data_IF_892330495710
#
_entry.id   IF_892330495710
#
_cell.length_a   1.000
_cell.length_b   1.000
_cell.length_c   1.000
_cell.angle_alpha   90.00
_cell.angle_beta   90.00
_cell.angle_gamma   90.00
#
_symmetry.space_group_name_H-M   'P 1'
#
loop_
_entity.id
_entity.type
_entity.pdbx_description
1 polymer ?
#
# COMPACT_ATOMS: atom_id res chain seq x y z
N UNK A 1 7.53 41.49 -3.88
CA UNK A 1 7.40 40.29 -3.01
C UNK A 1 6.64 40.55 -2.01
N UNK A 2 5.30 39.90 -1.76
CA UNK A 2 4.22 40.04 -0.78
C UNK A 2 4.75 39.46 0.08
N UNK A 3 4.49 39.90 1.34
CA UNK A 3 5.54 39.68 2.68
C UNK A 3 4.68 38.64 3.56
N UNK A 4 4.75 37.23 4.02
CA UNK A 4 3.62 36.35 4.35
C UNK A 4 2.84 37.53 5.63
N UNK A 5 1.71 36.79 5.58
CA UNK A 5 0.85 37.32 7.01
C UNK A 5 1.14 36.80 7.99
N UNK A 6 0.91 36.61 9.05
CA UNK A 6 1.60 36.02 10.46
C UNK A 6 -0.09 35.76 11.07
N UNK A 7 -0.44 34.58 11.95
CA UNK A 7 -1.25 34.00 11.82
C UNK A 7 -2.05 34.74 13.28
N UNK A 8 -1.21 36.09 14.00
CA UNK A 8 -1.47 36.69 14.91
C UNK A 8 -1.95 38.43 14.48
N UNK A 9 -1.77 38.63 12.85
CA UNK A 9 -2.12 39.75 12.39
C UNK A 9 -3.87 39.73 12.23
N UNK A 10 -4.30 38.52 11.80
CA UNK A 10 -5.94 38.61 11.49
C UNK A 10 -6.80 38.60 12.35
N UNK A 11 -6.40 38.36 13.47
CA UNK A 11 -7.07 38.45 15.02
C UNK A 11 -7.29 39.61 16.06
N UNK A 12 -7.04 40.35 15.53
CA UNK A 12 -7.10 41.49 16.29
C UNK A 12 -7.71 42.65 16.11
N UNK A 13 -9.41 42.51 15.36
CA UNK A 13 -10.12 43.35 15.00
C UNK A 13 -11.15 42.83 14.83
N UNK A 14 -11.71 42.49 16.03
CA UNK A 14 -13.63 42.07 16.20
C UNK A 14 -13.62 41.06 17.02
N UNK A 15 -14.06 40.82 18.85
CA UNK A 15 -14.47 40.10 19.12
C UNK A 15 -14.86 38.53 18.76
N UNK A 16 -14.59 38.21 17.62
CA UNK A 16 -15.15 37.27 17.34
C UNK A 16 -14.31 35.79 16.78
N UNK A 17 -13.91 35.02 17.38
CA UNK A 17 -12.09 34.11 16.98
C UNK A 17 -13.71 33.47 15.67
N UNK A 18 -13.62 33.88 14.52
CA UNK A 18 -14.03 32.55 13.20
C UNK A 18 -12.09 31.91 12.58
N UNK A 19 -12.92 31.21 13.08
CA UNK A 19 -11.56 29.64 12.38
C UNK A 19 -11.76 29.92 10.79
N UNK A 20 -10.51 30.80 10.03
CA UNK A 20 -10.37 30.62 8.78
C UNK A 20 -9.98 29.02 8.23
N UNK A 21 -10.72 28.71 7.17
CA UNK A 21 -10.10 27.52 6.43
C UNK A 21 -8.75 28.38 6.47
N UNK A 22 -7.51 27.23 5.94
CA UNK A 22 -6.44 27.33 5.67
C UNK A 22 -6.02 27.81 4.45
N UNK A 23 -5.64 29.45 4.22
CA UNK A 23 -5.44 29.68 2.81
C UNK A 23 -3.93 29.36 2.39
N UNK A 24 -3.77 28.80 1.28
CA UNK A 24 -2.38 28.43 0.64
C UNK A 24 -1.40 29.74 1.05
N UNK A 25 -1.62 30.84 1.02
CA UNK A 25 -0.51 31.83 1.81
C UNK A 25 -0.50 31.68 3.48
N UNK A 26 -0.71 30.89 4.19
CA UNK A 26 -0.90 30.21 5.50
C UNK A 26 0.23 29.20 6.06
N UNK A 27 0.55 28.34 4.50
CA UNK A 27 1.80 27.76 4.47
C UNK A 27 2.93 28.37 4.23
N UNK A 28 4.03 27.68 5.13
CA UNK A 28 5.12 28.38 5.14
C UNK A 28 5.87 28.14 4.14
N UNK A 29 6.02 28.43 2.64
CA UNK A 29 6.36 28.00 1.94
C UNK A 29 8.21 27.97 2.05
N UNK A 30 8.77 26.35 2.52
CA UNK A 30 9.98 26.47 2.46
C UNK A 30 10.23 27.22 1.00
N UNK A 31 11.85 27.97 1.16
CA UNK A 31 12.47 28.39 0.29
C UNK A 31 13.60 27.02 -0.53
N UNK A 32 12.39 26.49 -1.15
CA UNK A 32 13.21 26.09 -2.50
C UNK A 32 14.41 26.35 -2.50
N UNK A 33 15.25 26.44 -2.97
CA UNK A 33 16.38 26.04 -4.08
C UNK A 33 16.22 25.74 -5.11
N UNK A 34 16.20 26.53 -6.52
CA UNK A 34 15.58 26.31 -7.56
C UNK A 34 16.08 24.67 -7.71
N UNK A 35 15.34 24.05 -7.95
CA UNK A 35 14.91 22.62 -8.72
C UNK A 35 13.86 22.39 -8.90
N UNK A 36 13.54 21.60 -10.23
CA UNK A 36 12.13 20.77 -10.76
C UNK A 36 11.14 20.89 -9.71
N UNK A 37 9.59 21.41 -10.16
CA UNK A 37 9.11 21.29 -9.57
C UNK A 37 9.26 19.91 -8.84
N UNK A 38 8.75 19.28 -7.36
CA UNK A 38 8.72 17.57 -6.95
C UNK A 38 7.62 17.76 -6.52
N UNK A 39 7.06 17.01 -7.78
CA UNK A 39 5.66 16.32 -7.64
C UNK A 39 5.21 15.64 -6.93
N UNK A 40 4.36 16.02 -5.79
CA UNK A 40 4.20 14.91 -5.05
C UNK A 40 3.29 13.34 -5.63
N UNK A 41 4.57 12.55 -5.79
CA UNK A 41 4.04 11.28 -6.10
C UNK A 41 3.69 10.47 -4.94
N UNK A 42 2.33 9.35 -4.97
CA UNK A 42 2.17 8.41 -4.13
C UNK A 42 1.78 7.04 -4.75
N UNK A 43 1.71 6.23 -3.31
CA UNK A 43 1.80 4.84 -4.11
C UNK A 43 0.80 4.12 -3.18
N UNK A 44 -0.15 3.50 -3.17
CA UNK A 44 -1.27 2.72 -2.68
C UNK A 44 -1.54 1.69 -3.35
N UNK A 45 -1.48 0.48 -2.41
CA UNK A 45 -1.44 -0.92 -2.51
C UNK A 45 -2.76 -1.37 -2.26
N UNK A 46 -3.71 -2.52 -2.04
CA UNK A 46 -4.61 -2.41 -1.79
C UNK A 46 -4.93 -4.03 -1.96
N UNK A 47 -4.76 -5.07 -1.44
CA UNK A 47 -4.93 -6.57 -1.27
C UNK A 47 -6.37 -7.08 -1.08
N UNK A 48 -6.72 -7.52 -2.38
CA UNK A 48 -8.16 -8.21 -1.53
C UNK A 48 -7.88 -10.26 -1.45
N UNK A 49 -7.52 -10.52 -0.75
CA UNK A 49 -7.94 -12.06 -0.57
C UNK A 49 -8.79 -13.01 -1.36
N UNK A 50 -7.92 -14.03 -1.92
CA UNK A 50 -8.52 -15.33 -2.69
C UNK A 50 -9.12 -15.06 -4.01
N UNK A 51 -8.17 -13.68 -4.64
CA UNK A 51 -9.10 -13.20 -6.00
C UNK A 51 -10.31 -13.00 -5.99
N UNK A 52 -10.95 -13.13 -6.94
CA UNK A 52 -12.45 -12.50 -7.79
C UNK A 52 -13.15 -13.61 -8.40
N UNK A 53 -14.66 -13.74 -8.38
CA UNK A 53 -15.51 -14.55 -9.56
C UNK A 53 -15.14 -13.53 -10.91
N UNK A 54 -14.16 -14.47 -11.75
CA UNK A 54 -13.44 -14.00 -13.06
C UNK A 54 -14.90 -13.40 -14.11
N UNK A 55 -16.21 -14.49 -14.02
CA UNK A 55 -17.17 -13.97 -14.96
C UNK A 55 -17.80 -12.54 -14.83
N UNK A 56 -18.21 -11.97 -13.61
CA UNK A 56 -18.35 -10.65 -13.33
C UNK A 56 -17.66 -9.42 -13.00
N UNK A 57 -15.60 -9.89 -13.15
CA UNK A 57 -14.89 -8.76 -12.76
C UNK A 57 -14.42 -8.28 -13.93
N UNK A 58 -13.84 -9.70 -15.01
CA UNK A 58 -13.68 -8.79 -16.17
C UNK A 58 -14.36 -8.26 -17.30
N UNK A 59 -13.67 -6.89 -17.69
CA UNK A 59 -14.72 -6.69 -18.73
C UNK A 59 -14.16 -7.35 -20.36
N UNK A 60 -15.44 -7.43 -21.07
CA UNK A 60 -16.07 -8.30 -22.03
C UNK A 60 -14.68 -7.28 -23.58
N UNK A 61 -15.16 -6.27 -23.66
CA UNK A 61 -14.30 -5.25 -24.35
C UNK A 61 -12.98 -4.97 -23.81
N UNK A 62 -11.90 -5.05 -25.00
CA UNK A 62 -9.86 -4.19 -24.78
C UNK A 62 -9.96 -2.89 -24.87
N UNK A 63 -9.31 -2.48 -24.63
CA UNK A 63 -8.55 -1.48 -24.92
C UNK A 63 -9.37 0.09 -24.16
N UNK A 64 -9.25 1.08 -25.26
CA UNK A 64 -9.88 2.58 -24.47
C UNK A 64 -11.54 2.51 -24.63
N UNK A 65 -12.23 3.50 -23.99
CA UNK A 65 -13.74 2.71 -23.83
C UNK A 65 -14.60 1.82 -23.45
N UNK A 66 -13.61 0.55 -23.03
CA UNK A 66 -14.12 -0.80 -22.60
C UNK A 66 -15.70 -0.60 -21.37
N UNK A 67 -16.63 -1.13 -21.12
CA UNK A 67 -17.76 -1.26 -20.14
C UNK A 67 -17.19 -1.87 -19.00
N UNK A 68 -17.23 -1.08 -18.11
CA UNK A 68 -16.89 -1.79 -16.78
C UNK A 68 -17.48 -2.80 -16.29
N UNK A 69 -17.42 -3.71 -15.81
CA UNK A 69 -18.13 -5.22 -15.50
C UNK A 69 -18.74 -5.39 -14.58
N UNK A 70 -20.06 -6.17 -14.13
CA UNK A 70 -20.92 -5.82 -12.65
C UNK A 70 -20.33 -5.92 -11.69
N UNK A 71 -19.02 -6.67 -11.53
CA UNK A 71 -18.61 -6.06 -9.76
C UNK A 71 -17.76 -4.63 -10.01
N UNK A 72 -17.34 -4.23 -11.14
CA UNK A 72 -16.60 -2.99 -10.60
C UNK A 72 -17.25 -1.64 -11.62
N UNK A 73 -18.87 -1.76 -11.80
CA UNK A 73 -19.75 -1.21 -12.09
C UNK A 73 -19.56 0.32 -11.44
N UNK A 74 -19.66 0.87 -10.22
CA UNK A 74 -19.30 1.80 -8.61
C UNK A 74 -18.27 2.62 -9.34
N UNK A 75 -17.40 1.73 -10.50
CA UNK A 75 -16.19 2.62 -11.29
C UNK A 75 -16.48 3.23 -12.50
N UNK A 76 -17.44 3.23 -12.74
CA UNK A 76 -18.00 3.50 -14.17
C UNK A 76 -17.73 5.24 -13.99
N UNK A 77 -18.24 6.09 -13.62
CA UNK A 77 -17.97 7.57 -13.71
C UNK A 77 -16.57 7.80 -13.36
N UNK A 78 -15.75 7.10 -13.14
CA UNK A 78 -14.15 7.16 -13.17
C UNK A 78 -13.25 6.27 -14.13
N UNK A 79 -14.14 5.22 -15.10
CA UNK A 79 -13.31 4.81 -15.95
C UNK A 79 -12.50 5.28 -16.74
N UNK A 80 -12.22 6.60 -17.04
CA UNK A 80 -11.37 7.20 -17.60
C UNK A 80 -9.90 7.25 -17.17
N UNK A 81 -10.08 6.94 -15.46
CA UNK A 81 -8.86 6.79 -14.49
C UNK A 81 -8.42 5.43 -14.47
N UNK A 82 -9.53 4.60 -15.00
CA UNK A 82 -8.81 3.43 -14.06
C UNK A 82 -8.93 2.28 -15.63
N UNK A 83 -7.89 1.52 -14.68
CA UNK A 83 -7.23 0.62 -16.01
C UNK A 83 -7.20 -0.83 -15.49
N UNK A 84 -8.14 -1.72 -16.24
CA UNK A 84 -7.91 -3.31 -16.06
C UNK A 84 -7.33 -4.01 -16.50
N UNK A 85 -6.06 -4.78 -16.25
CA UNK A 85 -4.93 -5.54 -16.36
C UNK A 85 -5.35 -7.25 -16.58
N UNK A 86 -5.51 -8.04 -17.50
CA UNK A 86 -6.12 -9.50 -17.60
C UNK A 86 -4.98 -10.18 -18.23
N UNK A 87 -4.44 -11.00 -17.42
CA UNK A 87 -3.74 -11.94 -17.88
C UNK A 87 -1.81 -12.01 -17.17
N UNK A 88 -2.11 -11.43 -16.08
CA UNK A 88 -0.68 -11.18 -15.16
C UNK A 88 -0.32 -12.38 -14.22
N UNK A 89 0.38 -12.76 -14.04
CA UNK A 89 0.68 -14.19 -13.32
C UNK A 89 1.68 -13.90 -12.34
N UNK A 90 2.21 -14.95 -11.04
CA UNK A 90 3.24 -15.30 -11.27
C UNK A 90 3.81 -16.62 -11.54
N UNK A 91 4.38 -16.12 -12.60
CA UNK A 91 5.83 -18.13 -13.50
C UNK A 91 5.63 -18.85 -12.81
N UNK A 92 6.51 -18.59 -11.52
CA UNK A 92 6.82 -20.00 -11.10
C UNK A 92 6.46 -20.51 -9.71
N UNK A 93 5.31 -20.27 -9.79
CA UNK A 93 4.55 -20.57 -8.54
C UNK A 93 3.35 -22.35 -8.70
N UNK A 94 3.95 -22.68 -8.17
CA UNK A 94 2.94 -23.61 -7.89
C UNK A 94 1.75 -23.35 -7.64
N UNK A 95 0.21 -24.10 -8.66
CA UNK A 95 -1.16 -23.78 -8.72
C UNK A 95 -1.31 -24.43 -7.28
N UNK A 96 -0.63 -25.29 -6.20
CA UNK A 96 -1.46 -25.49 -4.74
C UNK A 96 -0.82 -24.73 -3.53
N UNK A 97 -0.30 -23.69 -4.04
CA UNK A 97 0.38 -22.58 -2.99
C UNK A 97 -0.33 -21.39 -2.55
N UNK A 98 -1.55 -21.38 -2.79
CA UNK A 98 -2.48 -20.07 -3.23
C UNK A 98 -2.39 -19.46 -1.53
N UNK A 99 -2.60 -19.64 -0.49
CA UNK A 99 -2.42 -18.79 0.35
C UNK A 99 -1.29 -18.42 1.07
N UNK A 100 -0.01 -18.68 0.28
CA UNK A 100 0.82 -17.44 0.84
C UNK A 100 1.35 -16.43 -0.61
N UNK A 101 0.43 -15.80 -1.40
CA UNK A 101 -0.26 -15.17 -2.48
C UNK A 101 0.00 -13.73 -1.40
N UNK A 102 -0.32 -13.75 -0.63
CA UNK A 102 0.07 -12.14 -0.14
C UNK A 102 1.27 -11.78 0.35
N UNK A 103 2.13 -12.65 0.43
CA UNK A 103 3.35 -11.80 1.02
C UNK A 103 3.96 -11.93 -0.76
N UNK A 104 3.90 -12.89 -1.60
CA UNK A 104 4.29 -12.48 -2.64
C UNK A 104 3.96 -11.32 -3.80
N UNK A 105 3.02 -11.01 -3.68
CA UNK A 105 2.35 -10.07 -4.79
C UNK A 105 2.94 -8.90 -4.55
N UNK A 106 3.73 -8.05 -4.04
CA UNK A 106 4.51 -6.98 -3.54
C UNK A 106 5.79 -7.66 -3.82
N UNK A 107 6.54 -8.41 -3.31
CA UNK A 107 7.80 -9.20 -3.37
C UNK A 107 8.26 -10.02 -4.81
N UNK A 108 7.19 -10.40 -5.90
CA UNK A 108 7.56 -11.29 -6.78
C UNK A 108 8.30 -12.39 -6.49
N UNK A 109 8.56 -12.94 -4.99
CA UNK A 109 9.49 -14.27 -4.77
C UNK A 109 8.67 -15.59 -4.88
N UNK A 110 9.06 -16.49 -5.84
CA UNK A 110 8.57 -17.43 -6.20
C UNK A 110 9.18 -18.52 -5.42
N UNK A 111 10.03 -18.63 -4.12
CA UNK A 111 10.39 -19.48 -3.89
C UNK A 111 9.47 -20.18 -2.61
N UNK A 112 8.47 -20.89 -2.94
CA UNK A 112 7.76 -21.58 -2.08
C UNK A 112 7.13 -21.05 -0.40
N UNK A 113 6.87 -21.84 0.46
CA UNK A 113 6.61 -21.04 1.32
C UNK A 113 7.42 -20.17 2.26
N UNK A 114 8.93 -20.24 1.80
CA UNK A 114 9.91 -19.64 2.53
C UNK A 114 10.29 -18.16 2.97
N UNK A 115 9.51 -17.10 2.00
CA UNK A 115 9.36 -15.97 2.38
C UNK A 115 9.08 -15.83 3.70
N UNK A 116 8.52 -16.49 4.88
CA UNK A 116 7.76 -16.17 5.75
C UNK A 116 8.16 -17.56 6.94
N UNK A 117 9.20 -18.11 6.29
CA UNK A 117 9.64 -19.42 7.05
C UNK A 117 10.90 -19.25 7.59
N UNK A 118 12.00 -18.51 7.14
CA UNK A 118 13.42 -18.71 7.44
C UNK A 118 13.98 -17.50 8.16
N UNK A 119 13.55 -16.60 9.47
CA UNK A 119 14.20 -15.48 9.97
C UNK A 119 15.48 -15.55 9.68
N UNK A 120 16.35 -16.46 9.56
CA UNK A 120 17.96 -16.85 9.48
C UNK A 120 18.30 -16.71 8.54
N UNK A 121 17.60 -17.35 7.10
CA UNK A 121 18.07 -16.80 5.90
C UNK A 121 17.18 -15.81 5.38
N UNK A 122 17.70 -14.55 5.49
CA UNK A 122 16.78 -13.78 4.61
C UNK A 122 16.37 -13.71 2.92
N UNK A 123 15.41 -14.35 2.70
CA UNK A 123 15.25 -14.11 1.09
C UNK A 123 15.22 -12.65 0.88
N UNK A 124 15.68 -12.13 -0.35
CA UNK A 124 15.98 -10.78 -1.17
C UNK A 124 14.20 -10.30 -1.54
N UNK A 125 13.59 -11.06 -0.58
CA UNK A 125 12.52 -10.62 -1.07
C UNK A 125 11.63 -8.97 -0.47
N UNK A 126 12.79 -7.89 -0.76
CA UNK A 126 12.06 -6.40 -0.52
C UNK A 126 11.09 -6.22 -1.93
N UNK A 127 10.04 -5.70 -1.29
CA UNK A 127 9.10 -5.44 -1.74
C UNK A 127 8.74 -4.02 -2.53
N UNK A 128 8.12 -3.94 -3.36
CA UNK A 128 8.24 -2.91 -4.33
C UNK A 128 7.47 -1.83 -3.41
N UNK A 129 6.57 -1.81 -2.45
CA UNK A 129 6.25 -1.21 -1.72
C UNK A 129 7.42 0.17 -1.35
N UNK A 130 7.81 -0.84 -0.63
CA UNK A 130 9.32 -0.73 0.58
C UNK A 130 10.41 -0.07 -0.10
N UNK A 131 10.99 -0.49 -1.59
CA UNK A 131 11.65 -0.17 -2.44
C UNK A 131 10.93 1.57 -2.96
N UNK A 132 9.81 1.93 -3.07
CA UNK A 132 9.36 3.37 -3.17
C UNK A 132 9.45 3.84 -1.66
N UNK A 133 9.14 3.78 -0.52
CA UNK A 133 8.97 4.08 -0.09
C UNK A 133 10.66 4.68 0.47
N UNK A 134 11.85 3.64 0.47
CA UNK A 134 12.53 4.32 0.67
C UNK A 134 13.47 5.82 -0.20
N UNK A 135 12.69 5.95 -1.65
CA UNK A 135 12.72 7.16 -2.20
C UNK A 135 12.09 7.78 -1.68
N UNK A 136 10.59 8.18 -2.01
CA UNK A 136 9.78 8.95 -1.79
C UNK A 136 9.27 9.50 -0.27
N UNK A 137 9.72 8.16 0.85
CA UNK A 137 9.03 8.45 1.98
C UNK A 137 9.46 8.93 2.78
N UNK A 138 11.33 9.42 2.22
CA UNK A 138 11.94 10.27 3.29
C UNK A 138 11.70 11.12 3.46
N UNK A 139 10.85 11.98 2.74
CA UNK A 139 10.02 13.48 2.47
C UNK A 139 8.55 13.72 3.85
N UNK A 140 8.42 12.09 4.63
CA UNK A 140 7.52 12.33 5.11
C UNK A 140 7.28 11.64 6.51
N UNK A 141 6.28 11.83 7.79
CA UNK A 141 6.56 11.91 8.97
C UNK A 141 6.72 10.20 9.35
N UNK A 142 6.20 9.37 8.35
CA UNK A 142 5.92 8.30 8.13
C UNK A 142 6.62 7.81 6.81
N UNK A 143 7.48 6.91 6.50
CA UNK A 143 7.78 6.38 5.24
C UNK A 143 6.69 5.84 4.60
N UNK A 144 5.83 4.72 5.01
CA UNK A 144 5.00 3.87 4.86
C UNK A 144 4.42 3.50 5.75
N UNK A 145 2.77 3.24 5.49
CA UNK A 145 2.30 2.74 6.41
C UNK A 145 1.31 1.44 6.07
N UNK A 146 1.49 0.66 6.44
CA UNK A 146 1.18 -0.63 6.93
C UNK A 146 -0.41 -1.40 7.41
N UNK A 147 -0.83 -1.19 6.88
CA UNK A 147 -2.37 -1.55 7.32
C UNK A 147 -3.25 -2.88 6.72
N UNK A 148 -4.11 -3.90 7.60
CA UNK A 148 -4.94 -5.14 7.07
C UNK A 148 -5.80 -5.12 8.19
N UNK A 149 -6.83 -6.45 8.07
CA UNK A 149 -7.66 -6.34 9.28
C UNK A 149 -7.25 -7.32 9.93
N UNK A 150 -6.13 -7.86 9.74
CA UNK A 150 -5.56 -8.27 10.77
C UNK A 150 -3.96 -7.73 11.57
N UNK A 151 -3.75 -7.73 12.88
CA UNK A 151 -2.57 -7.17 13.44
C UNK A 151 -1.26 -7.98 12.55
N UNK A 152 -0.07 -7.01 12.77
CA UNK A 152 1.11 -7.92 12.69
C UNK A 152 2.02 -8.08 11.38
N UNK A 153 2.67 -9.58 11.37
CA UNK A 153 3.71 -10.14 9.98
C UNK A 153 2.91 -11.39 10.15
N UNK A 154 2.46 -12.08 10.66
CA UNK A 154 1.57 -13.33 10.11
C UNK A 154 2.47 -14.02 10.27
N UNK A 155 2.10 -15.24 10.11
CA UNK A 155 2.96 -16.38 10.11
C UNK A 155 3.48 -17.40 8.92
N UNK A 156 4.06 -17.97 8.53
CA UNK A 156 4.55 -18.24 7.08
C UNK A 156 3.63 -18.96 6.44
N UNK A 157 3.38 -18.71 5.51
CA UNK A 157 1.93 -18.99 4.52
C UNK A 157 0.48 -18.55 4.60
N UNK A 158 1.05 -17.79 6.10
CA UNK A 158 -0.27 -16.77 6.12
C UNK A 158 -0.06 -15.53 6.03
N UNK A 159 0.59 -14.45 5.58
CA UNK A 159 0.91 -12.74 5.62
C UNK A 159 -0.17 -12.27 6.01
N UNK A 160 0.41 -11.29 6.94
CA UNK A 160 -1.16 -10.38 7.48
C UNK A 160 0.01 -8.64 7.04
N UNK A 161 0.61 -8.81 6.42
CA UNK A 161 1.56 -7.74 5.35
C UNK A 161 1.82 -8.26 3.98
N UNK A 162 1.97 -7.20 3.25
CA UNK A 162 2.71 -7.25 2.12
C UNK A 162 3.74 -6.31 2.00
N UNK A 163 4.01 -5.52 2.84
CA UNK A 163 5.67 -4.70 2.83
C UNK A 163 6.72 -5.58 3.69
N UNK A 164 7.97 -5.90 2.90
CA UNK A 164 8.74 -6.49 3.32
C UNK A 164 10.19 -5.43 3.19
N UNK A 165 10.88 -5.40 4.04
CA UNK A 165 12.02 -4.86 3.84
C UNK A 165 13.60 -5.21 3.39
N UNK A 166 14.85 -4.20 2.83
CA UNK A 166 15.67 -4.77 2.34
C UNK A 166 16.03 -6.15 3.05
N UNK A 167 15.58 -6.87 3.77
CA UNK A 167 16.14 -8.27 4.37
C UNK A 167 15.22 -8.58 4.50
N UNK A 168 14.23 -8.52 3.50
CA UNK A 168 12.88 -9.78 3.72
C UNK A 168 12.33 -9.77 5.07
N UNK A 169 12.14 -8.85 6.05
CA UNK A 169 11.92 -8.76 6.65
C UNK A 169 10.56 -8.64 6.80
N UNK A 170 9.46 -9.14 7.30
CA UNK A 170 8.12 -8.56 7.28
C UNK A 170 7.49 -7.49 8.08
N UNK A 171 7.20 -6.30 7.86
CA UNK A 171 6.91 -4.91 8.47
C UNK A 171 5.78 -5.51 8.84
N UNK A 172 4.98 -5.09 10.52
CA UNK A 172 4.38 -5.16 10.92
C UNK A 172 2.88 -4.59 10.44
N UNK A 173 1.52 -5.36 10.40
CA UNK A 173 0.62 -4.24 9.98
C UNK A 173 -0.33 -3.67 11.25
N UNK A 174 -1.02 -2.62 10.88
CA UNK A 174 -2.19 -2.44 11.61
C UNK A 174 -3.21 -2.53 11.34
N UNK A 175 -4.09 -3.07 12.59
CA UNK A 175 -5.72 -2.93 12.22
C UNK A 175 -6.82 -2.06 13.00
N UNK A 176 -6.07 -1.72 13.82
CA UNK A 176 -6.82 -0.76 14.71
C UNK A 176 -7.35 0.54 14.43
N UNK A 177 -8.21 0.71 14.24
CA UNK A 177 -8.18 2.12 13.31
C UNK A 177 -8.22 3.21 14.14
N UNK A 178 -8.76 3.54 15.69
CA UNK A 178 -7.87 4.19 16.77
C UNK A 178 -6.61 4.16 16.64
N UNK A 179 -6.54 3.16 16.92
CA UNK A 179 -4.53 3.02 16.86
C UNK A 179 -3.70 3.78 16.00
N UNK A 180 -4.22 4.02 14.44
CA UNK A 180 -3.90 3.95 13.27
C UNK A 180 -4.11 6.13 12.96
N UNK A 181 -5.33 6.20 13.66
CA UNK A 181 -5.77 7.47 13.98
C UNK A 181 -4.47 8.24 14.63
N UNK A 182 -4.72 7.71 16.54
CA UNK A 182 -3.77 8.34 17.35
C UNK A 182 -2.35 8.45 16.84
N UNK A 183 -1.54 7.55 15.78
CA UNK A 183 -0.38 7.18 15.20
C UNK A 183 -0.16 8.56 14.60
N UNK A 184 -1.35 8.78 13.55
CA UNK A 184 -1.43 9.95 12.62
C UNK A 184 -1.37 11.21 13.10
N UNK A 185 -2.61 11.38 13.42
CA UNK A 185 -2.90 12.24 14.08
C UNK A 185 -2.89 13.34 15.41
N UNK A 186 -3.38 12.50 16.49
CA UNK A 186 -2.99 12.67 17.82
C UNK A 186 -1.69 13.48 18.05
N UNK A 187 -1.68 14.37 18.39
CA UNK A 187 -0.18 15.02 19.30
C UNK A 187 0.06 14.40 20.61
N UNK A 188 1.11 13.99 20.51
CA UNK A 188 2.22 13.75 21.86
C UNK A 188 1.72 15.30 22.51
N UNK A 189 1.80 14.77 24.17
CA UNK A 189 2.13 15.84 24.79
C UNK A 189 3.42 15.78 25.16
N UNK A 190 3.60 16.79 26.22
CA UNK A 190 5.09 17.45 26.20
C UNK A 190 6.12 16.45 26.97
N UNK A 191 5.29 15.64 27.60
CA UNK A 191 6.20 14.25 28.31
C UNK A 191 6.05 12.83 27.79
N UNK A 192 6.16 12.96 26.58
CA UNK A 192 5.20 11.62 25.50
C UNK A 192 7.06 12.34 25.16
N UNK A 193 6.67 13.41 24.28
CA UNK A 193 8.27 14.13 23.42
C UNK A 193 9.25 13.60 24.75
N UNK A 194 9.67 13.92 25.38
CA UNK A 194 10.27 14.07 26.06
C UNK A 194 11.00 12.54 26.24
N UNK A 195 9.85 11.77 26.76
CA UNK A 195 10.31 10.16 27.04
C UNK A 195 10.85 9.64 25.83
N UNK A 196 10.44 10.08 24.39
CA UNK A 196 10.73 9.38 23.22
C UNK A 196 12.11 10.04 22.78
N UNK A 197 12.46 10.91 23.09
CA UNK A 197 13.93 11.77 23.47
C UNK A 197 14.83 11.13 23.93
N UNK A 198 14.53 10.63 25.11
CA UNK A 198 15.33 10.08 26.05
C UNK A 198 15.62 8.44 25.29
N UNK A 199 14.14 7.85 24.85
CA UNK A 199 14.58 6.32 24.12
C UNK A 199 15.46 6.49 22.90
N UNK A 200 15.69 7.38 22.30
CA UNK A 200 16.39 7.53 20.67
C UNK A 200 17.11 7.60 21.02
N UNK A 201 17.97 8.24 22.57
CA UNK A 201 19.05 8.34 23.07
C UNK A 201 19.88 7.24 23.27
N UNK A 202 18.89 6.35 24.16
CA UNK A 202 19.45 5.51 24.20
C UNK A 202 19.80 4.10 23.16
N UNK A 203 18.93 4.32 22.07
CA UNK A 203 18.74 3.67 21.01
C UNK A 203 20.06 4.31 20.32
N UNK A 204 20.17 5.06 20.06
CA UNK A 204 21.80 5.86 19.26
C UNK A 204 22.90 5.59 20.17
N UNK A 205 22.67 5.18 21.19
CA UNK A 205 24.14 4.75 22.34
C UNK A 205 24.74 3.75 22.29
N UNK A 206 23.12 2.85 22.68
CA UNK A 206 23.57 1.04 21.86
C UNK A 206 24.20 1.00 20.12
N UNK A 207 23.70 1.61 19.25
CA UNK A 207 24.04 1.29 17.72
C UNK A 207 25.47 2.04 17.89
N UNK A 208 25.63 3.12 18.54
CA UNK A 208 27.09 3.03 18.51
C UNK A 208 28.29 2.56 19.46
N UNK A 209 27.64 1.98 20.27
CA UNK A 209 28.56 0.73 20.79
C UNK A 209 28.56 -0.18 19.98
N UNK A 210 27.57 -0.58 18.95
CA UNK A 210 27.44 -2.19 18.30
C UNK A 210 28.83 -1.97 17.35
N UNK A 211 28.01 -0.37 16.57
CA UNK A 211 28.95 -0.19 15.54
C UNK A 211 30.87 -0.22 16.17
N UNK A 212 31.16 0.42 16.94
CA UNK A 212 32.50 0.34 17.76
C UNK A 212 33.09 -1.00 17.70
N UNK A 213 32.27 -1.73 18.49
CA UNK A 213 32.46 -3.32 19.16
C UNK A 213 32.71 -3.75 17.32
N UNK A 214 31.97 -3.58 16.75
CA UNK A 214 31.61 -4.75 14.82
C UNK A 214 33.01 -3.98 14.24
N UNK A 215 33.83 -2.92 14.40
CA UNK A 215 34.93 -2.43 13.30
C UNK A 215 36.56 -3.07 14.17
N UNK A 216 36.20 -3.32 15.06
CA UNK A 216 37.05 -3.89 16.47
C UNK A 216 36.95 -5.48 15.65
N UNK A 217 36.03 -6.50 15.04
CA UNK A 217 35.74 -7.52 15.12
C UNK A 217 35.97 -7.79 13.48
N UNK A 218 35.29 -7.04 12.64
CA UNK A 218 35.78 -6.83 11.27
C UNK A 218 37.66 -7.06 10.74
N UNK A 219 38.56 -6.57 12.07
CA UNK A 219 40.36 -6.84 11.41
C UNK A 219 40.53 -8.21 11.68
N UNK A 220 39.80 -8.97 12.39
CA UNK A 220 39.83 -10.07 13.08
C UNK A 220 38.91 -11.45 11.92
N UNK A 221 38.44 -11.10 11.46
CA UNK A 221 37.72 -11.97 10.53
C UNK A 221 37.83 -12.12 8.76
N UNK A 222 37.84 -13.69 8.45
CA UNK A 222 38.02 -13.34 7.00
C UNK A 222 37.18 -13.27 6.06
N UNK A 223 37.53 -13.43 4.93
CA UNK A 223 36.33 -12.75 4.24
C UNK A 223 34.63 -12.79 4.15
N UNK A 224 33.93 -14.29 4.33
CA UNK A 224 33.12 -14.85 4.09
C UNK A 224 32.48 -14.02 5.72
N UNK A 225 32.86 -14.23 6.58
CA UNK A 225 32.72 -13.15 8.15
C UNK A 225 32.20 -12.05 7.72
N UNK A 226 33.32 -11.28 7.02
CA UNK A 226 33.31 -9.79 6.74
C UNK A 226 32.10 -9.68 5.87
N UNK A 227 32.09 -10.31 4.90
CA UNK A 227 30.57 -9.90 3.80
C UNK A 227 29.55 -10.19 5.17
N UNK A 228 29.30 -11.11 5.67
CA UNK A 228 28.21 -10.99 6.70
C UNK A 228 28.22 -10.33 7.77
N UNK A 229 29.30 -9.81 8.64
CA UNK A 229 29.25 -8.70 9.33
C UNK A 229 29.32 -7.10 8.83
N UNK A 230 29.60 -7.36 7.49
CA UNK A 230 29.06 -5.84 6.17
C UNK A 230 27.45 -5.84 6.08
N UNK A 231 26.84 -6.91 5.81
CA UNK A 231 25.33 -7.08 5.99
C UNK A 231 25.26 -6.83 7.27
N UNK A 232 24.98 -6.90 8.49
CA UNK A 232 24.80 -6.73 9.60
C UNK A 232 24.87 -5.24 9.68
N UNK A 233 26.39 -4.75 9.84
CA UNK A 233 26.42 -3.55 10.16
C UNK A 233 25.62 -2.13 9.03
N UNK A 234 25.28 -2.56 7.40
CA UNK A 234 24.29 -2.00 6.98
C UNK A 234 23.06 -2.20 7.40
N UNK A 235 21.90 -2.99 8.16
CA UNK A 235 21.06 -3.02 8.72
C UNK A 235 20.98 -2.08 9.86
N UNK A 236 22.28 -2.08 10.47
CA UNK A 236 22.28 -0.90 12.12
C UNK A 236 21.98 0.13 11.35
N UNK A 237 22.97 0.60 10.25
CA UNK A 237 22.87 2.15 9.43
C UNK A 237 21.60 2.35 9.43
N UNK A 238 20.73 1.31 8.47
CA UNK A 238 19.53 1.39 8.68
C UNK A 238 18.49 1.98 9.36
N UNK A 239 18.52 0.99 10.86
CA UNK A 239 18.42 1.70 11.81
C UNK A 239 18.54 3.16 12.55
N UNK A 240 19.34 3.45 11.85
CA UNK A 240 19.76 4.72 13.03
C UNK A 240 19.47 5.79 11.65
N UNK A 241 19.09 5.49 10.59
CA UNK A 241 18.92 6.43 9.18
C UNK A 241 17.16 7.35 9.83
N UNK A 242 16.94 5.78 10.22
CA UNK A 242 15.13 5.87 10.47
C UNK A 242 15.12 6.42 12.00
N UNK A 243 15.96 5.99 13.33
CA UNK A 243 16.06 7.24 14.50
C UNK A 243 16.38 8.65 13.88
N UNK A 244 17.01 8.96 13.34
CA UNK A 244 17.23 10.32 13.10
C UNK A 244 15.96 10.91 12.45
N UNK A 245 15.38 10.25 11.52
CA UNK A 245 14.54 10.59 10.75
C UNK A 245 13.15 11.16 11.88
N UNK A 246 13.06 9.59 12.72
CA UNK A 246 11.62 10.21 13.64
C UNK A 246 11.96 10.76 14.79
N UNK A 247 13.05 11.39 15.32
CA UNK A 247 13.75 12.13 16.09
C UNK A 247 13.35 13.91 15.49
N UNK A 248 13.64 13.89 14.38
CA UNK A 248 13.61 15.55 13.29
C UNK A 248 11.90 15.77 13.39
N UNK A 249 11.37 14.48 12.89
CA UNK A 249 9.95 14.69 13.11
C UNK A 249 9.15 15.08 14.66
N UNK A 250 9.68 14.41 15.69
CA UNK A 250 9.44 14.94 17.22
C UNK A 250 8.90 16.57 17.49
N UNK A 251 9.23 17.09 17.24
CA UNK A 251 9.15 18.79 16.60
C UNK A 251 8.75 19.33 16.05
N UNK A 252 7.81 18.22 14.99
CA UNK A 252 6.81 19.01 13.96
C UNK A 252 5.57 18.65 14.34
N UNK A 253 4.60 19.40 14.74
CA UNK A 253 3.20 18.78 14.52
C UNK A 253 3.04 18.13 13.96
N UNK A 254 1.36 16.93 14.39
CA UNK A 254 1.03 16.02 13.49
C UNK A 254 0.03 17.06 12.90
N UNK A 255 -0.51 16.95 11.38
CA UNK A 255 -1.58 17.65 10.84
C UNK A 255 -2.71 17.31 12.04
N UNK A 256 -3.65 18.62 11.65
CA UNK A 256 -5.07 18.50 12.02
C UNK A 256 -5.70 17.87 10.50
N UNK A 257 -7.23 16.58 11.34
CA UNK A 257 -7.82 16.45 9.98
C UNK A 257 -9.34 16.55 11.04
N UNK A 258 -10.59 16.87 9.95
CA UNK A 258 -11.69 17.31 10.17
C UNK A 258 -12.15 15.89 10.01
N UNK A 259 -12.41 15.46 11.53
CA UNK A 259 -13.09 14.02 12.24
C UNK A 259 -14.54 14.16 12.18
N UNK A 260 -15.52 14.75 11.90
CA UNK A 260 -16.67 14.74 12.19
C UNK A 260 -17.40 13.79 11.83
N UNK A 261 -16.72 13.14 10.58
CA UNK A 261 -17.47 11.86 9.89
C UNK A 261 -16.76 10.66 10.33
N UNK A 262 -15.89 10.38 10.74
CA UNK A 262 -14.79 9.30 11.44
C UNK A 262 -15.45 8.83 12.71
N UNK A 263 -16.18 7.51 12.38
CA UNK A 263 -16.91 6.67 13.25
C UNK A 263 -15.90 5.70 14.09
N UNK A 264 -15.50 5.42 14.70
CA UNK A 264 -14.72 4.07 15.25
C UNK A 264 -14.89 3.10 15.68
N UNK A 265 -16.69 3.58 15.84
CA UNK A 265 -17.22 2.07 16.15
C UNK A 265 -17.63 1.42 15.12
N UNK A 266 -17.94 0.08 14.45
CA UNK A 266 -18.17 -0.39 13.19
C UNK A 266 -18.92 -1.67 13.55
N UNK A 267 -19.81 -1.92 13.18
CA UNK A 267 -20.60 -2.95 13.22
C UNK A 267 -20.41 -4.38 12.25
N UNK A 268 -19.35 -3.95 11.46
CA UNK A 268 -19.35 -5.15 10.64
C UNK A 268 -18.07 -4.67 9.36
N UNK A 269 -17.63 -5.52 8.70
CA UNK A 269 -16.64 -5.15 8.02
C UNK A 269 -16.66 -4.30 6.76
N UNK A 270 -17.86 -4.24 6.38
CA UNK A 270 -18.26 -2.91 5.44
C UNK A 270 -17.35 -1.35 5.60
N UNK A 271 -18.43 -1.55 7.39
CA UNK A 271 -17.92 0.05 8.24
C UNK A 271 -16.43 -0.09 8.44
N UNK A 272 -15.50 -1.33 8.90
CA UNK A 272 -14.42 -1.33 9.17
C UNK A 272 -13.74 -0.42 8.01
N UNK A 273 -13.90 -1.47 6.75
CA UNK A 273 -13.12 -1.21 5.44
C UNK A 273 -13.16 0.23 5.26
N UNK A 274 -14.55 0.76 5.33
CA UNK A 274 -14.47 2.27 5.30
C UNK A 274 -13.75 3.14 5.92
N UNK A 275 -13.76 2.74 7.26
CA UNK A 275 -13.16 4.12 8.03
C UNK A 275 -11.44 4.01 8.20
N UNK A 276 -11.07 2.71 7.52
CA UNK A 276 -9.86 2.20 7.17
C UNK A 276 -9.64 2.89 5.61
N UNK A 277 -10.35 2.98 4.93
CA UNK A 277 -10.13 3.95 3.40
C UNK A 277 -10.41 5.27 4.11
N UNK A 278 -10.90 5.76 4.87
CA UNK A 278 -10.95 7.30 5.44
C UNK A 278 -9.79 7.57 5.66
N UNK A 279 -9.08 6.47 6.87
CA UNK A 279 -8.03 6.85 7.51
C UNK A 279 -6.74 6.99 6.13
N UNK A 280 -6.72 6.17 5.46
CA UNK A 280 -5.65 5.98 4.32
C UNK A 280 -5.78 7.57 3.51
N UNK A 281 -6.90 7.69 2.95
CA UNK A 281 -7.30 9.24 2.09
C UNK A 281 -6.84 10.27 3.37
N UNK A 282 -6.90 10.63 4.78
CA UNK A 282 -6.29 11.59 5.41
C UNK A 282 -5.10 11.43 5.16
N UNK A 283 -4.36 10.36 5.36
CA UNK A 283 -2.86 10.46 5.39
C UNK A 283 -2.31 10.59 4.24
N UNK A 284 -2.59 10.60 3.11
CA UNK A 284 -1.88 11.16 2.06
C UNK A 284 -2.71 12.53 1.65
N UNK A 285 -3.97 13.11 1.73
CA UNK A 285 -4.20 14.71 1.53
C UNK A 285 -3.14 15.36 2.71
N UNK A 286 -2.44 14.95 3.86
CA UNK A 286 -1.62 15.31 4.94
C UNK A 286 -0.45 15.84 4.64
N UNK A 287 -0.36 14.56 3.52
CA UNK A 287 1.37 14.49 3.15
C UNK A 287 1.61 13.57 4.86
N UNK A 288 1.17 12.70 5.40
CA UNK A 288 1.48 11.96 6.95
C UNK A 288 2.13 11.05 6.04
N UNK A 289 2.41 10.22 5.45
CA UNK A 289 2.69 9.15 4.39
C UNK A 289 2.39 9.44 2.79
N UNK A 290 3.32 9.11 2.10
CA UNK A 290 2.94 8.65 0.70
C UNK A 290 3.24 7.27 0.37
N UNK A 291 3.21 6.21 0.90
CA UNK A 291 2.78 4.91 0.32
C UNK A 291 2.40 3.77 1.55
N UNK A 292 1.22 3.06 0.89
CA UNK A 292 0.62 3.10 1.88
C UNK A 292 0.04 1.30 1.45
N UNK A 293 0.31 0.67 2.02
CA UNK A 293 -0.27 -0.84 1.83
C UNK A 293 -1.08 -1.18 2.77
N UNK A 294 -2.22 -2.38 2.17
CA UNK A 294 -3.98 -2.80 2.83
C UNK A 294 -4.33 -3.84 2.73
N UNK A 295 -4.54 -4.37 3.30
CA UNK A 295 -5.06 -6.04 3.56
C UNK A 295 -6.49 -5.71 3.92
N UNK A 296 -7.50 -5.88 2.93
CA UNK A 296 -9.01 -6.07 2.70
C UNK A 296 -9.46 -7.11 3.91
N UNK A 297 -8.66 -7.94 3.51
CA UNK A 297 -8.45 -9.21 4.39
C UNK A 297 -7.51 -10.01 4.01
N UNK A 298 -7.27 -10.95 5.13
CA UNK A 298 -6.18 -11.58 5.04
C UNK A 298 -6.60 -13.17 4.07
N UNK A 299 -5.32 -13.63 3.72
CA UNK A 299 -5.68 -15.67 3.55
C UNK A 299 -6.49 -15.95 4.37
N UNK A 300 -7.17 -17.29 3.43
CA UNK A 300 -8.09 -17.70 5.04
C UNK A 300 -8.88 -17.08 5.78
N UNK A 301 -9.14 -15.83 5.03
CA UNK A 301 -9.97 -15.20 5.80
C UNK A 301 -11.43 -16.04 6.10
N UNK A 302 -12.32 -16.51 7.35
CA UNK A 302 -13.15 -17.06 7.57
C UNK A 302 -14.54 -15.83 8.06
N UNK A 303 -13.88 -14.69 7.77
CA UNK A 303 -15.36 -13.67 7.67
C UNK A 303 -16.38 -13.75 6.62
N UNK A 304 -17.49 -14.05 7.97
CA UNK A 304 -19.03 -13.91 6.89
C UNK A 304 -19.48 -12.40 6.97
N UNK A 305 -19.80 -12.24 5.48
CA UNK A 305 -20.87 -10.54 5.12
C UNK A 305 -21.78 -10.93 5.58
N UNK A 306 -22.16 -10.88 6.47
CA UNK A 306 -23.38 -10.99 7.52
C UNK A 306 -24.80 -9.43 6.79
N UNK A 307 -23.68 -8.42 6.93
CA UNK A 307 -24.23 -7.15 6.39
C UNK A 307 -25.03 -7.57 4.91
N UNK A 308 -24.10 -8.51 3.94
CA UNK A 308 -24.47 -8.55 2.38
C UNK A 308 -25.69 -10.02 2.88
N UNK A 309 -26.06 -10.49 3.62
CA UNK A 309 -26.85 -11.94 3.62
C UNK A 309 -26.02 -12.94 3.50
N UNK A 310 -24.53 -12.59 3.61
CA UNK A 310 -23.58 -13.83 3.10
C UNK A 310 -23.77 -14.53 4.59
N UNK A 311 -24.04 -15.55 4.69
CA UNK A 311 -23.59 -16.34 5.84
C UNK A 311 -22.32 -17.49 6.03
N UNK A 312 -21.92 -17.50 4.74
CA UNK A 312 -21.01 -18.50 4.70
C UNK A 312 -19.63 -17.59 4.18
N UNK A 313 -18.57 -18.02 4.85
CA UNK A 313 -17.03 -17.06 5.03
C UNK A 313 -16.71 -17.44 3.42
N UNK A 314 -15.70 -15.98 3.37
CA UNK A 314 -15.30 -15.46 2.41
C UNK A 314 -14.42 -16.45 1.56
N UNK A 315 -13.38 -17.27 2.42
CA UNK A 315 -12.79 -18.90 1.74
C UNK A 315 -13.44 -19.39 1.15
N UNK A 316 -14.28 -20.22 2.14
CA UNK A 316 -15.58 -20.90 1.41
C UNK A 316 -16.08 -21.18 0.25
N UNK A 317 -16.63 -19.05 -0.06
CA UNK A 317 -17.24 -18.86 -1.05
C UNK A 317 -16.36 -19.36 -2.50
N UNK A 318 -15.02 -18.93 -2.35
CA UNK A 318 -13.75 -19.31 -3.23
C UNK A 318 -13.52 -20.31 -3.64
N UNK A 319 -13.99 -21.79 -2.80
CA UNK A 319 -14.08 -22.94 -3.15
C UNK A 319 -15.48 -23.53 -3.71
N UNK A 320 -16.09 -22.63 -4.38
CA UNK A 320 -18.10 -22.69 -4.64
C UNK A 320 -17.62 -24.15 -5.46
N UNK A 321 -16.51 -24.79 -6.15
CA UNK A 321 -17.01 -25.57 -6.98
C UNK A 321 -17.97 -25.65 -7.95
N UNK A 322 -18.37 -24.40 -8.64
CA UNK A 322 -19.66 -24.46 -9.62
C UNK A 322 -21.19 -24.41 -8.96
N UNK A 323 -21.31 -24.21 -7.61
CA UNK A 323 -22.23 -23.73 -6.78
C UNK A 323 -22.64 -22.43 -7.31
N UNK A 324 -24.12 -22.29 -8.06
CA UNK A 324 -24.58 -21.07 -8.29
C UNK A 324 -24.80 -20.33 -7.17
N UNK A 325 -25.22 -20.66 -6.14
CA UNK A 325 -25.51 -19.65 -5.32
C UNK A 325 -24.53 -19.18 -4.44
N UNK A 326 -23.53 -19.89 -4.16
CA UNK A 326 -22.18 -19.76 -3.63
C UNK A 326 -21.41 -18.23 -4.79
N UNK A 327 -21.54 -18.92 -6.06
CA UNK A 327 -21.42 -17.72 -7.06
C UNK A 327 -21.56 -16.60 -7.04
N UNK A 328 -23.14 -16.05 -6.60
CA UNK A 328 -23.73 -15.35 -6.52
C UNK A 328 -23.21 -14.80 -5.10
N UNK A 329 -23.59 -15.23 -4.27
CA UNK A 329 -22.86 -14.34 -3.08
C UNK A 329 -21.15 -14.16 -2.76
N UNK A 330 -20.38 -14.97 -3.51
CA UNK A 330 -19.06 -14.30 -3.82
C UNK A 330 -19.07 -13.13 -4.76
N UNK A 331 -20.13 -13.00 -5.66
CA UNK A 331 -20.20 -11.82 -6.26
C UNK A 331 -20.72 -10.60 -5.50
N UNK A 332 -21.50 -10.72 -4.74
CA UNK A 332 -21.85 -9.70 -3.86
C UNK A 332 -21.09 -9.18 -3.04
N UNK A 333 -20.05 -9.81 -2.63
CA UNK A 333 -18.55 -9.72 -1.74
C UNK A 333 -17.63 -9.36 -2.46
N UNK A 334 -17.27 -9.35 -3.69
CA UNK A 334 -16.79 -9.08 -4.51
C UNK A 334 -16.80 -7.49 -4.75
N UNK A 335 -18.49 -7.12 -5.43
CA UNK A 335 -18.76 -6.05 -5.63
C UNK A 335 -18.64 -4.79 -4.50
N UNK A 336 -19.46 -5.87 -2.82
CA UNK A 336 -18.89 -4.54 -1.92
C UNK A 336 -17.64 -4.09 -1.92
N UNK A 337 -16.69 -5.23 -1.99
CA UNK A 337 -15.15 -4.51 -1.82
C UNK A 337 -14.82 -3.13 -2.94
N UNK A 338 -15.01 -4.05 -4.30
CA UNK A 338 -15.26 -2.84 -5.54
C UNK A 338 -16.07 -1.18 -4.88
N UNK A 339 -16.95 -1.81 -4.52
CA UNK A 339 -17.68 -0.51 -4.32
C UNK A 339 -16.88 0.68 -2.99
N UNK A 340 -16.81 -0.14 -1.95
CA UNK A 340 -15.34 0.65 -0.97
C UNK A 340 -14.09 1.23 -1.91
N UNK A 341 -13.33 0.27 -2.81
CA UNK A 341 -12.83 1.00 -3.49
C UNK A 341 -12.94 2.23 -4.10
N UNK A 342 -13.83 2.21 -4.70
CA UNK A 342 -15.00 3.35 -5.73
C UNK A 342 -14.54 4.91 -5.07
N UNK A 343 -15.30 4.64 -3.43
CA UNK A 343 -15.25 5.49 -2.79
C UNK A 343 -14.43 6.51 -2.19
N UNK A 344 -12.98 5.55 -1.82
CA UNK A 344 -11.80 5.72 -1.83
C UNK A 344 -11.04 6.90 -3.25
N UNK A 345 -11.53 6.05 -4.17
CA UNK A 345 -10.71 6.79 -5.55
C UNK A 345 -11.36 8.27 -5.99
N UNK A 346 -12.94 7.78 -5.83
CA UNK A 346 -13.74 9.57 -5.68
C UNK A 346 -13.42 9.87 -5.16
N UNK A 347 -12.93 10.20 -3.78
CA UNK A 347 -12.66 11.46 -3.05
C UNK A 347 -10.40 11.59 -3.59
N UNK A 348 -10.08 11.01 -3.74
CA UNK A 348 -8.65 10.98 -4.55
C UNK A 348 -8.63 12.16 -5.31
N UNK A 349 -9.68 11.71 -6.39
CA UNK A 349 -10.22 12.61 -8.09
C UNK A 349 -10.97 13.87 -7.36
N UNK A 350 -11.57 13.32 -6.62
CA UNK A 350 -12.59 14.97 -6.12
C UNK A 350 -11.13 15.98 -5.23
N UNK A 351 -10.48 15.72 -5.00
CA UNK A 351 -9.46 16.20 -4.22
C UNK A 351 -8.45 16.91 -5.29
N UNK A 352 -8.24 18.42 -5.32
CA UNK A 352 -7.72 18.95 -6.06
C UNK A 352 -6.24 19.11 -5.79
N UNK A 353 -5.35 18.67 -6.79
CA UNK A 353 -3.56 18.99 -6.45
C UNK A 353 -3.09 19.40 -8.12
N UNK A 354 -2.62 21.04 -7.46
CA UNK A 354 -2.18 21.93 -8.35
C UNK A 354 -2.82 22.15 -9.69
N UNK A 355 -2.62 21.47 -10.85
CA UNK A 355 -3.70 21.79 -12.04
C UNK A 355 -4.76 20.51 -12.35
N UNK A 356 -4.23 19.78 -11.25
CA UNK A 356 -5.46 18.20 -10.94
C UNK A 356 -5.91 17.81 -10.54
N UNK A 357 -6.13 16.75 -10.09
CA UNK A 357 -6.66 15.33 -9.27
C UNK A 357 -5.63 14.83 -8.29
N UNK A 358 -5.88 14.92 -6.70
CA UNK A 358 -4.84 14.46 -6.17
C UNK A 358 -4.62 12.75 -6.70
N UNK A 359 -5.68 12.15 -7.33
CA UNK A 359 -5.15 10.90 -7.72
C UNK A 359 -4.53 10.73 -8.73
N UNK A 360 -4.54 11.82 -9.91
CA UNK A 360 -3.24 11.68 -10.80
C UNK A 360 -1.82 11.90 -10.06
N UNK A 361 -1.79 12.09 -9.37
CA UNK A 361 -0.70 12.10 -8.43
C UNK A 361 -0.58 10.77 -7.75
N UNK A 362 -1.68 10.16 -7.80
CA UNK A 362 -1.19 9.23 -6.86
C UNK A 362 -1.86 7.37 -7.91
N UNK A 363 -0.75 6.66 -7.65
CA UNK A 363 -0.81 5.25 -8.05
C UNK A 363 -1.54 3.92 -7.14
N UNK A 364 -3.15 3.85 -7.66
CA UNK A 364 -3.42 2.71 -6.80
C UNK A 364 -3.65 1.70 -7.27
N UNK A 365 -2.82 0.92 -6.77
CA UNK A 365 -2.68 -0.72 -7.35
C UNK A 365 -3.85 -1.52 -6.44
N UNK A 366 -5.14 -1.88 -7.29
CA UNK A 366 -5.55 -3.07 -6.23
C UNK A 366 -6.21 -4.27 -7.00
N UNK A 367 -5.76 -5.59 -6.04
CA UNK A 367 -6.11 -6.99 -6.68
C UNK A 367 -5.90 -7.91 -5.86
N UNK A 368 -5.19 -9.40 -5.84
CA UNK A 368 -5.01 -10.10 -5.44
C UNK A 368 -3.48 -10.90 -6.13
N UNK A 369 -2.72 -11.61 -5.19
CA UNK A 369 -1.92 -12.34 -5.52
C UNK A 369 -1.99 -13.94 -6.24
N UNK A 370 -3.49 -13.95 -5.69
CA UNK A 370 -4.16 -15.36 -6.08
C UNK A 370 -5.01 -15.03 -7.29
N UNK A 371 -5.74 -15.76 -7.58
CA UNK A 371 -7.14 -16.14 -8.57
C UNK A 371 -8.27 -17.04 -8.09
N UNK A 372 -9.38 -16.95 -8.37
CA UNK A 372 -10.62 -18.07 -8.15
C UNK A 372 -10.02 -19.23 -9.68
N UNK A 373 -9.34 -19.37 -10.13
CA UNK A 373 -8.13 -20.50 -10.99
C UNK A 373 -9.15 -20.14 -11.93
N UNK A 374 -8.47 -20.42 -13.27
CA UNK A 374 -8.29 -20.67 -14.50
C UNK A 374 -9.21 -21.56 -15.10
N UNK A 375 -10.44 -22.08 -15.33
CA UNK A 375 -11.05 -23.25 -15.29
C UNK A 375 -12.41 -23.50 -14.49
N UNK A 376 -12.36 -22.60 -13.50
CA UNK A 376 -13.29 -22.50 -11.97
C UNK A 376 -14.85 -22.51 -12.58
N UNK A 377 -15.03 -21.82 -13.85
CA UNK A 377 -16.11 -22.04 -14.33
C UNK A 377 -16.20 -24.15 -14.76
N UNK A 378 -15.42 -24.49 -14.81
CA UNK A 378 -16.33 -26.42 -14.89
C UNK A 378 -16.29 -26.81 -13.99
N UNK A 379 -15.82 -26.28 -12.47
CA UNK A 379 -16.21 -26.86 -11.00
C UNK A 379 -14.81 -27.43 -10.43
N UNK A 380 -13.98 -27.35 -10.77
CA UNK A 380 -12.57 -27.70 -10.37
C UNK A 380 -11.72 -26.76 -9.49
N UNK A 381 -12.12 -26.10 -8.40
CA UNK A 381 -11.41 -25.12 -7.43
C UNK A 381 -10.54 -25.19 -7.23
N UNK A 382 -9.14 -24.65 -7.40
CA UNK A 382 -8.14 -24.62 -6.63
C UNK A 382 -7.36 -23.36 -6.71
N UNK A 383 -6.64 -21.74 -5.57
CA UNK A 383 -6.11 -20.64 -5.99
C UNK A 383 -5.57 -21.17 -7.40
N UNK A 384 -5.41 -20.38 -8.29
CA UNK A 384 -4.21 -19.94 -9.14
C UNK A 384 -3.88 -18.92 -9.14
N UNK A 385 -2.57 -19.26 -9.48
CA UNK A 385 -1.36 -18.21 -9.62
C UNK A 385 -1.50 -17.35 -11.27
N UNK A 386 -2.08 -17.68 -11.72
CA UNK A 386 -2.20 -16.90 -12.83
C UNK A 386 -3.77 -15.74 -13.33
N UNK A 387 -3.59 -15.01 -14.30
CA UNK A 387 -5.14 -14.47 -14.45
C UNK A 387 -5.23 -13.29 -13.39
N UNK A 388 -4.55 -13.03 -12.65
CA UNK A 388 -4.15 -12.21 -11.41
C UNK A 388 -5.01 -11.11 -11.43
N UNK A 389 -6.56 -11.04 -10.55
CA UNK A 389 -7.12 -10.11 -11.13
C UNK A 389 -6.42 -9.23 -10.03
N UNK A 390 -6.16 -7.22 -11.39
CA UNK A 390 -4.80 -6.67 -11.15
C UNK A 390 -5.95 -5.43 -11.60
N UNK A 391 -6.12 -4.56 -11.06
CA UNK A 391 -7.17 -2.90 -11.31
C UNK A 391 -5.67 -1.65 -11.06
N UNK A 392 -5.41 -0.59 -12.07
CA UNK A 392 -4.68 0.35 -11.66
C UNK A 392 -5.49 1.30 -11.96
N UNK A 393 -5.65 2.46 -10.92
CA UNK A 393 -6.09 3.70 -10.85
C UNK A 393 -5.11 4.78 -10.80
N UNK A 394 -5.31 5.59 -11.24
CA UNK A 394 -4.51 7.11 -11.00
C UNK A 394 -3.37 7.03 -11.80
N UNK A 395 -2.36 8.21 -11.17
CA UNK A 395 -1.08 8.21 -11.59
C UNK A 395 -1.17 9.04 -12.98
N UNK A 396 -1.98 9.23 -13.85
CA UNK A 396 -2.04 10.12 -15.34
C UNK A 396 -0.62 11.33 -15.07
N UNK A 397 -0.44 12.39 -13.82
CA UNK A 397 0.66 12.65 -13.98
C UNK A 397 1.78 12.10 -13.51
N UNK A 398 2.24 11.04 -13.27
CA UNK A 398 3.00 9.83 -12.83
C UNK A 398 3.55 9.47 -14.65
N UNK A 399 2.79 9.46 -15.09
CA UNK A 399 3.14 8.58 -16.48
C UNK A 399 2.26 7.60 -17.11
N UNK A 400 1.27 6.94 -16.28
CA UNK A 400 0.27 6.23 -16.59
C UNK A 400 -0.53 6.67 -17.28
N UNK A 401 -0.75 5.37 -18.39
CA UNK A 401 -1.76 5.85 -19.60
C UNK A 401 -3.24 5.33 -18.89
N UNK A 402 -3.78 6.02 -18.34
CA UNK A 402 -5.05 5.36 -17.69
C UNK A 402 -6.47 4.99 -18.79
N UNK A 403 -6.97 4.73 -17.77
CA UNK A 403 -8.52 4.38 -18.84
C UNK A 403 -8.98 3.59 -19.61
N UNK A 404 -8.12 1.91 -20.02
CA UNK A 404 -8.25 1.11 -20.47
C UNK A 404 -8.48 -0.27 -19.73
N UNK A 405 -8.50 -1.35 -20.96
CA UNK A 405 -8.61 -2.63 -20.39
C UNK A 405 -7.37 -3.57 -21.26
N UNK A 406 -6.17 -3.54 -20.83
CA UNK A 406 -5.06 -4.42 -21.14
C UNK A 406 -5.34 -5.84 -21.00
N UNK A 407 -4.76 -6.65 -22.04
CA UNK A 407 -5.28 -8.09 -21.83
C UNK A 407 -3.27 -8.52 -22.46
N UNK A 408 -3.48 -9.42 -21.90
CA UNK A 408 -1.95 -10.19 -21.62
C UNK A 408 -2.01 -11.43 -21.92
N UNK A 409 -1.36 -11.94 -23.00
CA UNK A 409 -1.88 -13.19 -24.01
C UNK A 409 -1.50 -13.98 -23.06
N UNK A 410 -1.80 -15.40 -23.06
CA UNK A 410 -1.64 -16.68 -22.33
C UNK A 410 -1.98 -16.36 -20.92
N UNK A 411 -2.22 -15.62 -20.11
CA UNK A 411 -1.88 -16.00 -18.47
C UNK A 411 -0.54 -15.96 -18.15
N UNK A 412 0.58 -15.23 -19.02
CA UNK A 412 1.90 -15.86 -18.56
C UNK A 412 2.84 -14.18 -18.45
N UNK A 413 2.47 -13.52 -18.40
CA UNK A 413 3.08 -11.87 -18.23
C UNK A 413 3.32 -11.71 -16.90
N UNK A 414 4.69 -11.91 -16.07
CA UNK A 414 5.05 -11.85 -15.03
C UNK A 414 3.96 -10.09 -14.40
N UNK A 415 3.73 -10.51 -13.28
CA UNK A 415 3.05 -9.52 -12.57
C UNK A 415 3.83 -8.35 -11.91
N UNK A 416 5.43 -8.91 -11.91
CA UNK A 416 6.70 -8.00 -11.53
C UNK A 416 7.06 -7.05 -12.92
N UNK A 417 6.63 -7.01 -13.95
CA UNK A 417 6.32 -6.27 -15.20
C UNK A 417 6.05 -4.71 -14.71
N UNK A 418 4.87 -5.31 -14.37
CA UNK A 418 3.52 -3.99 -13.71
C UNK A 418 4.86 -4.00 -12.41
N UNK A 419 5.19 -4.04 -11.44
CA UNK A 419 5.97 -3.31 -10.35
C UNK A 419 7.29 -2.98 -11.37
N UNK A 420 8.01 -3.38 -12.00
CA UNK A 420 9.25 -1.82 -13.04
C UNK A 420 8.28 -1.46 -13.45
N UNK A 421 7.54 -0.68 -13.90
CA UNK A 421 6.20 0.10 -14.62
C UNK A 421 6.29 1.51 -13.43
N UNK A 422 5.53 0.59 -12.29
CA UNK A 422 5.07 1.21 -10.97
C UNK A 422 6.56 2.07 -10.25
N UNK A 423 7.50 1.20 -10.08
CA UNK A 423 9.05 2.09 -9.88
C UNK A 423 9.53 2.99 -10.16
N UNK A 424 9.70 2.41 -11.79
CA UNK A 424 9.96 4.09 -12.70
C UNK A 424 8.90 5.00 -13.08
N UNK A 425 7.40 5.16 -12.67
CA UNK A 425 6.92 6.11 -12.79
C UNK A 425 6.49 6.89 -11.31
N UNK A 426 7.37 6.11 -10.18
CA UNK A 426 7.33 6.90 -9.30
C UNK A 426 9.07 7.47 -9.34
N UNK A 427 9.69 7.36 -10.44
CA UNK A 427 11.31 7.75 -10.50
C UNK A 427 12.42 7.17 -9.85
N UNK A 428 12.02 5.86 -9.90
CA UNK A 428 13.04 4.78 -9.54
C UNK A 428 14.00 4.33 -10.53
N UNK A 429 15.45 4.42 -11.30
CA UNK A 429 15.83 3.75 -12.19
C UNK A 429 16.21 2.74 -12.15
N UNK A 430 14.98 1.56 -12.09
CA UNK A 430 15.42 -0.10 -12.50
C UNK A 430 14.65 -0.08 -13.69
N UNK A 431 15.31 -1.37 -14.31
CA UNK A 431 15.10 -1.82 -15.66
C UNK A 431 14.17 -3.41 -14.88
N UNK A 432 14.63 -3.55 -14.14
CA UNK A 432 14.35 -5.33 -14.00
C UNK A 432 13.94 -5.33 -12.12
N UNK A 433 12.63 -6.19 -11.84
CA UNK A 433 12.68 -6.54 -10.42
C UNK A 433 11.99 -7.68 -10.68
N UNK A 434 12.77 -8.95 -9.97
CA UNK A 434 13.06 -10.44 -9.53
C UNK A 434 13.03 -10.70 -10.65
N UNK A 435 11.30 -11.93 -11.81
CA UNK A 435 11.09 -11.96 -12.69
C UNK A 435 10.84 -11.30 -13.79
N UNK A 436 10.44 -10.05 -13.66
CA UNK A 436 9.73 -8.47 -14.58
C UNK A 436 11.25 -7.87 -14.86
N UNK A 437 11.58 -8.19 -16.48
CA UNK A 437 12.65 -7.52 -17.00
C UNK A 437 12.38 -6.06 -17.96
N UNK A 438 11.01 -5.87 -17.98
CA UNK A 438 10.17 -4.95 -18.73
C UNK A 438 9.21 -4.16 -17.96
N UNK A 439 9.18 -2.72 -18.69
CA UNK A 439 7.95 -2.34 -18.19
C UNK A 439 6.41 -3.36 -18.71
N UNK A 440 5.67 -3.05 -18.18
CA UNK A 440 4.28 -3.41 -18.79
C UNK A 440 3.90 -2.74 -19.62
N UNK A 441 3.75 -3.59 -21.07
CA UNK A 441 3.65 -2.51 -22.04
C UNK A 441 1.97 -2.24 -22.25
N UNK A 442 1.69 -0.89 -22.50
CA UNK A 442 0.20 -0.01 -22.70
C UNK A 442 0.03 0.45 -22.18
N UNK A 443 0.48 0.76 -20.40
CA UNK A 443 0.80 1.55 -19.58
C UNK A 443 1.46 2.87 -19.48
N UNK A 444 2.45 2.72 -20.46
CA UNK A 444 3.56 4.01 -20.41
C UNK A 444 3.51 4.61 -22.16
#
# INVERSE_FOLDING_TARGET
MIKPISRRTVLRGTGAAIALPMLEIMTPRLRAGESSSDKVARMVCIYTPHGVRNSTWYPEKTGFGYTMSSTLDALSPMQDKVSILTGLCHPRMASNVGHAAAGRWLTGVNDGDRVLVDFASPNKAFSVDQLVANSIGTKTRWPSLQLSTEAGAGVPGRSRTLSFNARGLPLPSMNEPRAVFNRLFVPETANDRAAERVRYQRRQSLLDNVMSESKSLERRLGRADRERLGEFLASIREVELQLDRNQKWLDQPKPEVDTSDLQFAFKNRSEFLKVMYDLMFFSLQTDSTRVITFMSGVEVDMYKWGELGVNKDYHSLQHHNGNKVDMEKLSKVDKREADLLAGFLVRLNETAQEDSSMLDHTMVLYGSGMNNGVGFEDGKGSHSTRKLPTLLAGGGKLGIKQGQHLVYENDRTPLCNLHVTLMQSMGLERDHFVDGKERLTGLS
#
